data_IF_194361839889
#
_entry.id   IF_194361839889
#
_cell.length_a   1.000
_cell.length_b   1.000
_cell.length_c   1.000
_cell.angle_alpha   90.00
_cell.angle_beta   90.00
_cell.angle_gamma   90.00
#
_symmetry.space_group_name_H-M   'P 1'
#
loop_
_entity.id
_entity.type
_entity.pdbx_description
1 polymer ?
#
# COMPACT_ATOMS: atom_id res chain seq x y z
N UNK A 1 -1.23 -29.39 11.70
CA UNK A 1 -2.03 -28.48 11.27
C UNK A 1 -3.08 -27.96 12.29
N UNK A 2 -2.91 -26.99 12.88
CA UNK A 2 -3.87 -26.86 14.50
C UNK A 2 -5.34 -26.78 13.46
N UNK A 3 -6.09 -26.04 14.02
CA UNK A 3 -7.69 -25.68 14.05
C UNK A 3 -7.79 -24.35 12.94
N UNK A 4 -6.88 -23.29 13.07
CA UNK A 4 -6.78 -22.26 12.54
C UNK A 4 -6.41 -22.37 10.65
N UNK A 5 -4.94 -23.47 10.58
CA UNK A 5 -4.93 -23.72 9.39
C UNK A 5 -5.32 -24.41 8.75
N UNK A 6 -6.43 -25.17 9.46
CA UNK A 6 -7.59 -26.26 8.87
C UNK A 6 -8.47 -25.21 8.17
N UNK A 7 -9.12 -24.53 8.86
CA UNK A 7 -9.81 -23.12 8.68
C UNK A 7 -9.47 -22.10 7.67
N UNK A 8 -8.41 -22.17 7.19
CA UNK A 8 -7.62 -21.46 6.14
C UNK A 8 -7.95 -22.35 4.85
N UNK A 9 -7.08 -23.52 5.34
CA UNK A 9 -6.64 -24.38 4.32
C UNK A 9 -8.36 -24.72 3.24
N UNK A 10 -9.59 -25.03 4.05
CA UNK A 10 -10.96 -25.08 3.64
C UNK A 10 -11.15 -23.66 3.11
N UNK A 11 -10.88 -23.09 3.44
CA UNK A 11 -11.09 -21.37 2.77
C UNK A 11 -10.15 -21.60 1.61
N UNK A 12 -9.14 -21.52 1.44
CA UNK A 12 -8.60 -21.78 0.19
C UNK A 12 -9.23 -22.78 -1.36
N UNK A 13 -9.07 -24.01 -0.28
CA UNK A 13 -10.37 -25.09 -1.34
C UNK A 13 -11.32 -23.81 -2.02
N UNK A 14 -11.83 -23.40 -1.86
CA UNK A 14 -13.21 -22.85 -1.92
C UNK A 14 -13.11 -21.57 -2.72
N UNK A 15 -11.91 -21.19 -2.54
CA UNK A 15 -11.89 -19.34 -2.96
C UNK A 15 -10.91 -20.36 -4.46
N UNK A 16 -10.58 -21.31 -4.60
CA UNK A 16 -9.50 -22.18 -6.22
C UNK A 16 -10.57 -22.10 -6.45
N UNK A 17 -12.18 -23.04 -6.29
CA UNK A 17 -13.15 -23.47 -7.43
C UNK A 17 -13.93 -22.29 -7.54
N UNK A 18 -14.13 -21.56 -6.71
CA UNK A 18 -15.37 -20.43 -6.81
C UNK A 18 -15.02 -19.02 -7.02
N UNK A 19 -13.67 -18.77 -6.65
CA UNK A 19 -13.10 -17.34 -7.05
C UNK A 19 -13.88 -16.50 -6.40
N UNK A 20 -13.82 -14.94 -6.65
CA UNK A 20 -14.51 -13.87 -5.83
C UNK A 20 -15.71 -13.90 -5.41
N UNK A 21 -16.66 -15.25 -5.31
CA UNK A 21 -17.35 -15.26 -4.80
C UNK A 21 -17.47 -16.28 -3.21
N UNK A 22 -16.25 -16.91 -3.42
CA UNK A 22 -16.06 -17.43 -2.06
C UNK A 22 -16.07 -16.79 -0.60
N UNK A 23 -16.77 -16.78 0.51
CA UNK A 23 -16.97 -16.05 1.51
C UNK A 23 -16.24 -17.09 2.55
N UNK A 24 -15.75 -16.32 3.48
CA UNK A 24 -15.14 -16.61 4.77
C UNK A 24 -15.90 -18.17 5.69
N UNK A 25 -17.25 -16.74 5.71
CA UNK A 25 -18.37 -17.44 6.72
C UNK A 25 -18.90 -18.65 5.97
N UNK A 26 -18.98 -18.61 4.62
CA UNK A 26 -19.65 -19.83 3.84
C UNK A 26 -18.94 -21.30 4.02
N UNK A 27 -17.89 -20.98 4.57
CA UNK A 27 -16.53 -22.46 4.29
C UNK A 27 -17.31 -23.56 4.67
N UNK A 28 -18.14 -23.79 6.11
CA UNK A 28 -18.96 -25.20 6.31
C UNK A 28 -20.07 -25.45 5.35
N UNK A 29 -20.74 -24.49 4.76
CA UNK A 29 -21.90 -24.26 4.04
C UNK A 29 -21.25 -25.16 2.74
N UNK A 30 -20.30 -24.48 1.93
CA UNK A 30 -19.85 -24.70 1.30
C UNK A 30 -19.13 -25.87 0.71
N UNK A 31 -18.06 -26.69 1.61
CA UNK A 31 -18.36 -27.93 1.73
C UNK A 31 -18.80 -28.72 1.96
N UNK A 32 -19.83 -28.56 2.23
CA UNK A 32 -21.12 -29.40 2.60
C UNK A 32 -21.82 -29.50 1.19
N UNK A 33 -22.01 -28.79 0.82
CA UNK A 33 -22.61 -28.48 -0.60
C UNK A 33 -21.67 -29.66 -1.93
N UNK A 34 -20.55 -28.89 -1.48
CA UNK A 34 -19.61 -29.99 -2.55
C UNK A 34 -19.42 -31.08 -1.96
N UNK A 35 -19.49 -31.91 -0.85
CA UNK A 35 -19.32 -33.68 -0.53
C UNK A 35 -20.66 -33.72 -0.87
N UNK A 36 -21.87 -33.08 -0.68
CA UNK A 36 -23.15 -33.65 -1.08
C UNK A 36 -23.17 -33.86 -3.07
N UNK A 37 -22.48 -32.86 -3.91
CA UNK A 37 -22.22 -32.67 -5.23
C UNK A 37 -21.59 -34.14 -5.62
N UNK A 38 -20.39 -34.49 -5.02
CA UNK A 38 -19.41 -35.79 -5.02
C UNK A 38 -20.09 -36.76 -4.23
N UNK A 39 -21.21 -37.26 -3.46
CA UNK A 39 -21.40 -38.40 -2.98
C UNK A 39 -22.45 -39.19 -4.22
N UNK A 40 -22.00 -40.65 -3.91
CA UNK A 40 -22.40 -41.87 -4.88
C UNK A 40 -21.44 -42.13 -5.80
N UNK A 41 -19.99 -41.23 -5.93
CA UNK A 41 -18.84 -41.74 -7.01
C UNK A 41 -17.78 -41.70 -6.24
N UNK A 42 -17.22 -42.95 -6.03
CA UNK A 42 -16.13 -42.69 -4.78
C UNK A 42 -14.72 -42.38 -5.63
N UNK A 43 -14.61 -42.77 -7.17
CA UNK A 43 -13.15 -42.06 -7.52
C UNK A 43 -13.34 -40.03 -7.44
N UNK A 44 -14.51 -39.48 -7.55
CA UNK A 44 -14.76 -38.27 -6.95
C UNK A 44 -14.30 -37.89 -5.96
N UNK A 45 -14.66 -38.60 -4.87
CA UNK A 45 -14.50 -38.48 -3.24
C UNK A 45 -12.63 -38.77 -3.19
N UNK A 46 -12.31 -39.74 -3.97
CA UNK A 46 -10.71 -40.14 -3.99
C UNK A 46 -10.36 -38.85 -4.45
N UNK A 47 -10.40 -38.63 -5.38
CA UNK A 47 -9.70 -37.27 -5.95
C UNK A 47 -9.72 -36.04 -5.30
N UNK A 48 -11.04 -35.69 -4.83
CA UNK A 48 -10.61 -34.84 -3.71
C UNK A 48 -10.02 -34.76 -2.87
N UNK A 49 -9.78 -35.88 -1.79
CA UNK A 49 -9.39 -36.25 -0.92
C UNK A 49 -7.49 -35.59 -1.02
N UNK A 50 -7.47 -36.27 -2.56
CA UNK A 50 -5.55 -36.38 -2.81
C UNK A 50 -5.68 -34.78 -2.75
N UNK A 51 -6.47 -34.23 -3.80
CA UNK A 51 -6.35 -32.56 -3.78
C UNK A 51 -6.46 -31.50 -2.78
N UNK A 52 -7.28 -32.29 -1.65
CA UNK A 52 -7.24 -31.61 -0.52
C UNK A 52 -5.61 -31.57 0.32
N UNK A 53 -5.40 -33.50 0.52
CA UNK A 53 -3.89 -33.49 0.96
C UNK A 53 -2.97 -32.33 0.30
N UNK A 54 -2.60 -32.83 -1.24
CA UNK A 54 -2.08 -31.57 -1.63
C UNK A 54 -1.57 -30.41 -1.32
N UNK A 55 -2.77 -29.70 -1.57
CA UNK A 55 -3.72 -27.99 -0.95
C UNK A 55 -2.75 -28.16 0.69
N UNK A 56 -3.24 -29.04 1.47
CA UNK A 56 -2.39 -29.21 2.70
C UNK A 56 -0.98 -29.18 2.90
N UNK A 57 -0.56 -29.84 1.54
CA UNK A 57 1.44 -29.53 1.85
C UNK A 57 1.55 -28.56 1.25
N UNK A 58 1.00 -27.75 0.23
CA UNK A 58 0.97 -26.52 0.14
C UNK A 58 0.98 -25.31 1.14
N UNK A 59 0.27 -25.24 1.81
CA UNK A 59 -0.66 -24.50 3.19
C UNK A 59 0.93 -24.28 4.28
N UNK A 60 1.08 -26.19 4.52
CA UNK A 60 2.11 -26.01 5.38
C UNK A 60 3.43 -24.96 4.87
N UNK A 61 3.73 -25.29 3.68
CA UNK A 61 4.91 -24.39 2.79
C UNK A 61 4.74 -23.05 3.19
N UNK A 62 3.60 -22.37 2.76
CA UNK A 62 2.96 -21.54 2.91
C UNK A 62 3.55 -20.85 4.16
N UNK A 63 2.82 -21.46 5.41
CA UNK A 63 3.14 -20.98 6.69
C UNK A 63 4.44 -21.53 7.89
N UNK A 64 5.18 -22.39 6.87
CA UNK A 64 6.36 -22.75 7.43
C UNK A 64 7.15 -23.21 6.24
N UNK A 65 7.76 -21.62 5.37
CA UNK A 65 8.65 -21.34 4.70
C UNK A 65 9.85 -22.75 5.23
N UNK A 66 10.20 -23.74 4.09
CA UNK A 66 11.82 -24.31 4.40
C UNK A 66 12.85 -23.26 4.08
N UNK A 67 13.90 -23.55 4.83
CA UNK A 67 14.56 -22.83 4.61
C UNK A 67 15.75 -22.75 3.05
N UNK A 68 15.61 -24.27 2.39
CA UNK A 68 15.75 -24.44 1.42
C UNK A 68 15.10 -24.66 -0.01
N UNK A 69 14.11 -23.87 0.35
CA UNK A 69 13.25 -23.77 -0.57
C UNK A 69 13.81 -22.27 -1.41
N UNK A 70 13.54 -22.21 -2.66
CA UNK A 70 14.60 -21.34 -3.58
C UNK A 70 13.79 -19.95 -3.62
N UNK A 71 12.54 -19.67 -2.98
CA UNK A 71 11.64 -18.87 -2.47
C UNK A 71 11.15 -18.65 -1.08
N UNK A 72 11.87 -19.53 -0.40
CA UNK A 72 11.87 -19.19 1.23
C UNK A 72 11.71 -17.54 1.84
N UNK A 73 12.23 -17.00 1.34
CA UNK A 73 12.58 -15.57 1.56
C UNK A 73 11.33 -14.21 1.34
N UNK A 74 10.69 -14.90 0.39
CA UNK A 74 9.43 -14.19 -0.56
C UNK A 74 7.82 -14.85 0.49
N UNK A 75 7.73 -16.10 1.19
CA UNK A 75 6.88 -16.87 1.49
C UNK A 75 6.84 -16.17 2.71
N UNK A 76 8.34 -16.46 3.46
CA UNK A 76 8.63 -15.57 5.03
C UNK A 76 7.81 -14.02 5.09
N UNK A 77 8.36 -13.07 4.42
CA UNK A 77 7.81 -11.71 3.81
C UNK A 77 6.23 -11.87 4.07
N UNK A 78 5.50 -12.58 2.84
CA UNK A 78 4.21 -12.97 3.13
C UNK A 78 3.87 -13.33 4.18
N UNK A 79 4.14 -14.33 4.83
CA UNK A 79 3.90 -14.41 6.27
C UNK A 79 3.94 -13.42 7.36
N UNK A 80 4.74 -13.02 7.53
CA UNK A 80 5.58 -11.66 8.62
C UNK A 80 4.60 -10.30 8.48
N UNK A 81 4.38 -10.32 6.87
CA UNK A 81 3.49 -9.19 6.71
C UNK A 81 2.22 -9.65 6.80
N UNK A 82 1.40 -10.47 7.50
CA UNK A 82 0.30 -10.92 7.69
C UNK A 82 -0.69 -11.01 6.25
N UNK A 83 -0.07 -11.30 5.46
CA UNK A 83 -0.61 -11.08 4.00
C UNK A 83 -1.43 -12.25 3.05
N UNK A 84 -2.51 -12.52 3.64
CA UNK A 84 -3.44 -13.92 4.25
C UNK A 84 -4.31 -13.54 3.01
N UNK A 85 -4.80 -12.87 2.41
CA UNK A 85 -5.51 -12.55 1.10
C UNK A 85 -4.71 -13.08 0.10
N UNK A 86 -3.57 -12.61 0.16
CA UNK A 86 -2.28 -13.56 -0.96
C UNK A 86 -2.49 -14.76 -1.28
N UNK A 87 -2.72 -15.96 -0.42
CA UNK A 87 -2.60 -16.91 0.09
C UNK A 87 -3.32 -17.83 -1.20
N UNK A 88 -4.66 -17.59 -2.01
CA UNK A 88 -4.88 -18.33 -2.78
C UNK A 88 -4.31 -18.25 -4.20
N UNK A 89 -3.53 -17.03 -4.83
CA UNK A 89 -2.73 -16.99 -5.56
C UNK A 89 -0.94 -17.95 -5.36
N UNK A 90 -0.90 -17.92 -4.07
CA UNK A 90 0.61 -18.36 -3.16
C UNK A 90 0.41 -20.14 -3.48
N UNK A 91 -0.75 -20.90 -3.62
CA UNK A 91 -1.42 -21.67 -3.22
C UNK A 91 -1.55 -21.96 -4.75
N UNK A 92 -1.82 -21.25 -5.49
CA UNK A 92 -1.92 -21.66 -7.44
C UNK A 92 -0.61 -21.23 -7.80
N UNK A 93 0.32 -20.62 -7.43
CA UNK A 93 1.50 -20.83 -8.25
C UNK A 93 2.31 -22.19 -7.89
N UNK A 94 1.81 -22.37 -6.55
CA UNK A 94 2.62 -24.20 -6.07
C UNK A 94 2.29 -24.98 -6.64
N UNK A 95 0.66 -25.13 -7.02
CA UNK A 95 -0.10 -26.13 -7.72
C UNK A 95 0.72 -26.41 -9.16
N UNK A 96 1.16 -24.57 -10.13
CA UNK A 96 1.53 -24.89 -11.12
C UNK A 96 2.72 -25.02 -10.96
N UNK A 97 4.07 -25.00 -10.26
CA UNK A 97 5.41 -25.46 -9.86
C UNK A 97 5.03 -26.83 -9.48
N UNK A 98 4.23 -27.40 -8.95
CA UNK A 98 4.30 -29.01 -8.71
C UNK A 98 3.78 -29.53 -9.73
N UNK A 99 3.09 -29.19 -10.56
CA UNK A 99 2.93 -29.33 -11.99
C UNK A 99 3.64 -29.61 -12.87
N UNK A 100 4.89 -29.16 -12.93
CA UNK A 100 5.91 -28.69 -14.01
C UNK A 100 5.61 -27.85 -14.60
N UNK A 101 4.69 -26.84 -14.49
CA UNK A 101 4.46 -25.58 -15.56
C UNK A 101 5.33 -24.66 -15.38
N UNK A 102 5.95 -24.36 -13.94
CA UNK A 102 6.91 -22.84 -14.03
C UNK A 102 7.80 -23.60 -13.21
N UNK A 103 8.69 -22.68 -13.15
CA UNK A 103 10.03 -22.86 -12.13
C UNK A 103 10.41 -22.20 -10.72
N UNK A 104 11.38 -22.60 -10.19
CA UNK A 104 11.74 -22.04 -9.39
C UNK A 104 11.54 -20.34 -9.17
N UNK A 105 12.39 -19.99 -10.32
CA UNK A 105 12.81 -18.34 -10.63
C UNK A 105 11.29 -17.98 -10.74
N UNK A 106 10.44 -18.01 -11.39
CA UNK A 106 9.12 -17.89 -11.71
C UNK A 106 8.27 -17.55 -10.79
N UNK A 107 8.33 -18.64 -10.20
CA UNK A 107 7.40 -18.78 -9.04
C UNK A 107 8.24 -17.10 -7.56
N UNK A 108 9.11 -16.90 -7.71
CA UNK A 108 10.04 -16.14 -7.20
C UNK A 108 9.44 -14.77 -7.64
N UNK A 109 10.50 -14.34 -9.07
CA UNK A 109 9.39 -13.73 -9.77
C UNK A 109 7.66 -13.16 -9.28
N UNK A 110 7.02 -13.83 -9.88
CA UNK A 110 5.36 -13.95 -9.51
C UNK A 110 5.18 -13.15 -8.00
N UNK A 111 6.04 -13.83 -6.74
CA UNK A 111 6.16 -13.26 -5.42
C UNK A 111 6.58 -12.38 -5.30
N UNK A 112 7.64 -11.90 -5.69
CA UNK A 112 8.01 -10.27 -6.06
C UNK A 112 7.26 -9.25 -6.59
N UNK A 113 6.24 -9.51 -7.47
CA UNK A 113 5.59 -8.44 -7.91
C UNK A 113 4.17 -8.54 -6.79
N UNK A 114 3.28 -9.53 -6.37
CA UNK A 114 3.02 -9.40 -4.92
C UNK A 114 3.34 -8.52 -3.93
N UNK A 115 4.81 -9.27 -3.59
CA UNK A 115 5.33 -7.88 -2.43
C UNK A 115 5.42 -6.61 -2.81
N UNK A 116 5.66 -5.99 -4.03
CA UNK A 116 6.13 -4.84 -4.36
C UNK A 116 4.77 -4.62 -4.47
N UNK A 117 3.58 -4.87 -5.16
CA UNK A 117 2.25 -4.31 -4.77
C UNK A 117 1.73 -3.99 -3.34
N UNK A 118 2.01 -4.95 -2.64
CA UNK A 118 1.89 -4.30 -0.81
C UNK A 118 2.56 -3.61 -0.38
N UNK A 119 4.02 -3.23 -0.48
CA UNK A 119 4.80 -2.82 -0.28
C UNK A 119 4.56 -1.03 -0.86
N UNK A 120 4.83 -1.31 -2.08
CA UNK A 120 4.52 0.42 -2.55
C UNK A 120 3.04 1.00 -2.57
N UNK A 121 2.12 0.38 -2.62
CA UNK A 121 1.23 1.03 -2.10
C UNK A 121 0.82 1.18 -0.69
N UNK A 122 1.60 0.56 0.33
CA UNK A 122 1.68 0.72 1.77
C UNK A 122 2.38 2.21 2.29
N UNK A 123 3.45 2.26 0.96
CA UNK A 123 4.31 3.40 1.16
C UNK A 123 3.57 4.80 0.85
N UNK A 124 2.42 4.62 -0.62
CA UNK A 124 1.95 5.67 -0.90
C UNK A 124 0.46 5.71 -0.47
N UNK A 125 0.00 4.97 0.63
CA UNK A 125 -0.81 5.13 1.42
C UNK A 125 -2.20 4.39 1.11
N UNK A 126 -1.88 3.75 0.07
CA UNK A 126 -3.52 3.23 -0.20
C UNK A 126 -4.05 2.36 0.42
N UNK A 127 -5.18 2.47 0.56
CA UNK A 127 -5.87 1.67 1.52
C UNK A 127 -5.58 -0.09 1.23
N UNK A 128 -6.29 -0.57 1.94
CA UNK A 128 -6.05 -2.58 1.60
C UNK A 128 -7.24 -3.13 1.18
N UNK A 129 -8.20 -2.13 1.12
CA UNK A 129 -9.86 -2.97 0.53
C UNK A 129 -9.47 -3.50 -0.51
N UNK A 130 -10.11 -4.66 -0.54
CA UNK A 130 -10.97 -5.51 -2.08
C UNK A 130 -8.99 -5.90 -2.43
N UNK A 131 -8.43 -6.38 -1.45
CA UNK A 131 -7.29 -6.85 -1.64
C UNK A 131 -7.30 -8.47 -2.07
N UNK A 132 -8.22 -8.95 -1.09
CA UNK A 132 -8.89 -10.29 -0.98
C UNK A 132 -9.70 -10.43 -2.33
N UNK A 133 -10.22 -9.55 -3.23
CA UNK A 133 -11.10 -10.12 -4.09
C UNK A 133 -9.90 -10.44 -5.18
N UNK A 134 -9.00 -9.49 -5.10
CA UNK A 134 -7.47 -8.88 -6.19
C UNK A 134 -7.05 -10.53 -6.55
N UNK A 135 -6.59 -10.65 -5.51
CA UNK A 135 -5.73 -12.10 -5.54
C UNK A 135 -6.49 -13.13 -5.63
N UNK A 136 -7.70 -13.25 -4.90
CA UNK A 136 -8.90 -14.62 -5.45
C UNK A 136 -8.75 -14.74 -6.62
N UNK A 137 -9.44 -13.52 -7.20
CA UNK A 137 -9.58 -13.63 -8.97
C UNK A 137 -8.11 -14.30 -9.55
N UNK A 138 -7.55 -13.53 -9.51
CA UNK A 138 -6.19 -13.74 -10.01
C UNK A 138 -5.39 -15.31 -9.50
N UNK A 139 -5.65 -15.97 -8.78
CA UNK A 139 -5.74 -17.48 -8.32
C UNK A 139 -6.48 -18.13 -9.62
N UNK A 140 -7.82 -17.31 -9.41
CA UNK A 140 -8.41 -18.49 -10.39
C UNK A 140 -8.30 -18.38 -12.37
N UNK A 141 -8.08 -17.04 -12.71
CA UNK A 141 -7.76 -16.53 -13.80
C UNK A 141 -6.17 -17.57 -14.20
N UNK A 142 -5.03 -17.31 -13.44
CA UNK A 142 -3.79 -17.96 -13.92
C UNK A 142 -3.48 -19.22 -14.05
N UNK A 143 -3.45 -19.32 -15.80
CA UNK A 143 -3.40 -20.49 -16.21
C UNK A 143 -1.72 -21.25 -16.33
N UNK A 144 -2.08 -22.27 -16.97
CA UNK A 144 -0.84 -22.93 -17.36
C UNK A 144 -0.17 -22.33 -18.50
N UNK A 145 -1.00 -22.01 -19.35
CA UNK A 145 0.20 -21.22 -20.80
C UNK A 145 0.20 -20.27 -20.66
N UNK A 146 0.22 -19.69 -19.27
CA UNK A 146 0.85 -18.53 -19.66
C UNK A 146 2.29 -18.00 -19.43
N UNK A 147 3.21 -17.07 -19.67
CA UNK A 147 4.37 -16.61 -18.64
C UNK A 147 3.82 -16.08 -17.49
N UNK A 148 3.59 -16.83 -16.71
CA UNK A 148 2.91 -16.38 -15.24
C UNK A 148 3.44 -15.49 -14.33
N UNK A 149 4.96 -14.88 -14.26
CA UNK A 149 5.33 -13.93 -13.82
C UNK A 149 4.79 -12.77 -14.48
N UNK A 150 4.69 -12.35 -15.91
CA UNK A 150 4.24 -11.41 -16.39
C UNK A 150 3.05 -11.35 -15.96
N UNK A 151 1.99 -12.85 -16.60
CA UNK A 151 0.31 -12.13 -16.30
C UNK A 151 -0.30 -11.59 -15.05
N UNK A 152 0.98 -12.13 -14.11
CA UNK A 152 0.86 -11.46 -12.59
C UNK A 152 0.60 -9.87 -12.42
N UNK A 153 1.82 -10.08 -12.95
CA UNK A 153 2.15 -8.40 -13.10
C UNK A 153 1.47 -7.56 -13.97
N UNK A 154 1.29 -8.02 -15.14
CA UNK A 154 -0.55 -7.49 -16.01
C UNK A 154 -1.50 -7.28 -14.98
N UNK A 155 -1.72 -8.32 -14.22
CA UNK A 155 -3.42 -8.33 -13.48
C UNK A 155 -3.22 -7.30 -12.47
N UNK A 156 -2.08 -7.00 -11.91
CA UNK A 156 -1.86 -5.95 -10.90
C UNK A 156 -1.63 -4.51 -11.61
N UNK A 157 -1.27 -4.39 -12.63
CA UNK A 157 -0.87 -3.21 -13.11
C UNK A 157 -2.50 -2.31 -13.41
N UNK A 158 -3.74 -2.71 -13.33
CA UNK A 158 -4.33 -1.74 -13.63
C UNK A 158 -5.04 -0.44 -12.78
N UNK A 159 -5.11 0.49 -13.60
CA UNK A 159 -4.90 2.09 -12.78
C UNK A 159 -5.81 1.77 -11.91
N UNK A 160 -7.14 1.15 -11.67
CA UNK A 160 -7.93 1.24 -10.90
C UNK A 160 -7.48 0.41 -9.08
N UNK A 161 -6.36 -0.61 -9.41
CA UNK A 161 -5.83 -1.49 -8.37
C UNK A 161 -4.51 -0.73 -7.42
N UNK A 162 -4.15 0.36 -8.14
CA UNK A 162 -3.60 1.75 -7.50
C UNK A 162 -1.88 0.93 -6.88
N UNK A 163 -1.60 0.60 -7.82
CA UNK A 163 0.22 0.04 -8.02
C UNK A 163 0.93 1.23 -8.26
N UNK A 164 1.90 1.93 -7.29
CA UNK A 164 2.02 3.22 -7.71
C UNK A 164 3.37 2.79 -8.54
N UNK A 165 3.55 3.92 -9.25
CA UNK A 165 4.81 3.93 -10.34
C UNK A 165 6.16 4.03 -9.91
N UNK A 166 6.95 4.61 -10.35
CA UNK A 166 8.36 5.13 -9.46
C UNK A 166 8.82 5.79 -9.75
N UNK A 167 7.74 7.28 -10.30
CA UNK A 167 7.70 8.24 -10.02
C UNK A 167 6.69 8.64 -8.67
N UNK A 168 5.61 8.15 -8.81
CA UNK A 168 4.77 8.31 -7.74
C UNK A 168 5.59 7.87 -6.51
N UNK A 169 6.46 6.58 -6.69
CA UNK A 169 7.56 6.11 -5.28
C UNK A 169 8.28 6.53 -4.63
N UNK A 170 8.72 7.83 -5.76
CA UNK A 170 9.69 8.68 -5.38
C UNK A 170 9.03 10.14 -4.57
N UNK A 171 7.74 10.03 -5.02
CA UNK A 171 7.23 11.36 -4.80
C UNK A 171 6.57 10.95 -2.84
N UNK A 172 6.57 10.46 -3.02
CA UNK A 172 5.68 9.58 -1.81
C UNK A 172 6.45 9.13 -0.43
N UNK A 173 7.89 8.74 -1.24
CA UNK A 173 8.73 8.54 -0.17
C UNK A 173 9.33 9.43 0.36
N UNK A 174 9.48 10.51 -0.31
CA UNK A 174 9.93 12.26 0.12
C UNK A 174 9.27 12.69 0.90
N UNK A 175 7.71 13.08 0.52
CA UNK A 175 7.21 13.69 1.57
C UNK A 175 6.07 12.99 2.03
N UNK A 176 5.85 11.54 2.20
CA UNK A 176 4.67 11.62 2.75
C UNK A 176 4.91 11.08 4.43
N UNK A 177 4.40 10.98 5.45
CA UNK A 177 4.15 10.53 6.50
C UNK A 177 4.59 8.96 6.60
N UNK A 178 5.29 8.14 6.25
CA UNK A 178 5.75 6.92 6.50
C UNK A 178 5.12 6.29 8.04
N UNK A 179 5.47 6.34 8.70
CA UNK A 179 5.49 6.42 10.22
C UNK A 179 3.79 6.00 10.71
N UNK A 180 3.15 7.05 9.76
CA UNK A 180 1.92 6.59 9.98
C UNK A 180 0.91 5.60 9.33
N UNK A 181 1.39 4.84 8.66
CA UNK A 181 1.36 3.80 7.24
C UNK A 181 1.17 3.12 8.34
N UNK A 182 0.06 2.07 7.48
CA UNK A 182 0.19 0.55 7.72
C UNK A 182 0.74 0.26 8.86
N UNK A 183 0.51 -1.12 9.48
CA UNK A 183 1.15 -1.44 10.72
C UNK A 183 2.51 -1.17 10.99
N UNK A 184 2.83 -1.00 12.58
CA UNK A 184 4.32 -1.08 12.51
C UNK A 184 5.22 -2.32 12.35
N UNK A 185 4.54 -3.61 12.51
CA UNK A 185 5.37 -5.13 11.74
C UNK A 185 5.55 -4.73 10.64
N UNK A 186 4.60 -3.79 9.55
CA UNK A 186 5.03 -3.62 8.34
C UNK A 186 5.50 -2.78 8.05
N UNK A 187 5.60 -1.53 8.60
CA UNK A 187 7.10 -0.52 8.53
C UNK A 187 8.14 -0.89 8.69
N UNK A 188 8.92 -1.72 10.43
CA UNK A 188 10.05 -2.40 10.08
C UNK A 188 10.37 -3.87 9.16
N UNK A 189 9.11 -4.39 8.54
CA UNK A 189 9.64 -5.20 7.36
C UNK A 189 10.30 -4.14 6.22
N UNK A 190 9.68 -3.18 6.04
CA UNK A 190 10.22 -2.23 4.45
C UNK A 190 11.62 -1.85 5.26
N UNK A 191 12.00 -1.43 6.57
CA UNK A 191 13.12 -0.86 6.67
C UNK A 191 13.96 -2.07 6.71
N UNK A 192 13.62 -3.13 7.71
CA UNK A 192 14.56 -4.19 7.63
C UNK A 192 14.81 -4.73 5.56
N UNK A 193 14.39 -4.92 4.93
CA UNK A 193 14.40 -4.84 3.54
C UNK A 193 15.24 -4.16 2.87
N UNK A 194 15.13 -3.04 2.91
CA UNK A 194 16.09 -1.84 2.52
C UNK A 194 17.54 -2.24 2.90
N UNK A 195 17.82 -2.76 4.81
CA UNK A 195 18.87 -2.85 5.17
C UNK A 195 19.16 -3.96 4.63
N UNK A 196 18.85 -5.22 4.40
CA UNK A 196 19.20 -6.67 4.13
C UNK A 196 19.96 -6.23 2.44
N UNK A 197 19.18 -5.80 1.90
CA UNK A 197 19.38 -5.23 0.23
C UNK A 197 20.90 -4.60 0.32
N UNK A 198 21.32 -3.61 1.24
CA UNK A 198 22.87 -2.80 1.65
C UNK A 198 23.79 -3.83 2.27
N UNK A 199 23.58 -5.18 1.98
CA UNK A 199 24.44 -5.92 2.33
C UNK A 199 25.37 -5.93 3.65
N UNK A 200 24.11 -5.74 4.32
CA UNK A 200 23.94 -5.66 5.73
C UNK A 200 24.66 -7.13 6.60
N UNK A 201 25.92 -7.43 7.60
CA UNK A 201 26.56 -8.77 8.06
C UNK A 201 25.35 -8.72 8.93
N UNK A 202 24.81 -7.81 9.55
CA UNK A 202 23.55 -8.11 10.90
C UNK A 202 22.28 -8.39 10.49
N UNK A 203 22.33 -9.87 10.78
CA UNK A 203 20.28 -9.91 10.49
C UNK A 203 19.66 -9.25 11.59
N UNK A 204 18.70 -8.23 11.04
CA UNK A 204 17.57 -7.93 11.93
C UNK A 204 16.35 -8.81 12.18
N UNK A 205 16.39 -9.42 13.62
CA UNK A 205 15.31 -10.05 13.95
C UNK A 205 14.00 -9.08 14.20
N UNK A 206 13.24 -9.14 13.59
CA UNK A 206 12.38 -8.00 14.26
C UNK A 206 11.15 -8.91 15.34
N UNK A 207 11.42 -10.20 15.93
CA UNK A 207 11.35 -10.51 17.21
C UNK A 207 11.35 -10.25 18.30
N UNK A 208 12.96 -9.75 18.18
CA UNK A 208 13.25 -8.49 19.38
C UNK A 208 13.01 -7.33 19.43
N UNK A 209 12.00 -7.09 20.58
CA UNK A 209 11.47 -6.37 21.12
C UNK A 209 12.72 -5.26 21.26
N UNK A 210 13.60 -5.22 21.34
CA UNK A 210 14.54 -3.94 21.62
C UNK A 210 14.84 -3.39 20.08
N UNK A 211 14.52 -4.09 18.92
CA UNK A 211 14.79 -3.80 17.51
C UNK A 211 13.42 -2.54 17.04
N UNK A 212 13.40 -1.54 17.20
CA UNK A 212 12.30 -0.33 17.16
C UNK A 212 12.61 0.40 15.73
N UNK A 213 11.88 1.01 15.64
CA UNK A 213 11.51 2.43 14.31
C UNK A 213 12.36 3.79 15.34
N UNK A 214 13.55 4.24 14.66
CA UNK A 214 14.11 5.67 15.49
C UNK A 214 13.40 6.76 14.36
N UNK A 215 13.27 7.63 14.91
CA UNK A 215 13.39 9.11 14.46
C UNK A 215 14.53 9.77 14.69
N UNK A 216 15.45 9.64 13.33
CA UNK A 216 16.66 10.63 14.00
C UNK A 216 16.24 12.20 13.92
N UNK A 217 15.54 12.96 12.93
CA UNK A 217 14.61 14.23 13.79
C UNK A 217 13.76 13.79 14.92
N UNK A 218 13.42 14.23 15.97
CA UNK A 218 13.06 13.50 16.95
C UNK A 218 11.38 14.05 17.09
N UNK A 219 10.42 13.52 17.06
CA UNK A 219 8.80 14.02 16.97
C UNK A 219 8.73 15.22 18.19
N UNK A 220 9.60 14.95 19.11
CA UNK A 220 9.42 16.75 19.93
C UNK A 220 10.69 17.32 19.55
N UNK A 221 10.27 18.21 19.34
CA UNK A 221 11.11 19.41 19.13
C UNK A 221 11.80 20.24 19.86
N UNK A 222 13.33 19.66 20.42
CA UNK A 222 14.77 20.59 21.35
C UNK A 222 15.12 21.64 20.46
N UNK A 223 15.51 22.42 21.25
CA UNK A 223 16.14 23.70 21.39
C UNK A 223 17.05 23.21 20.08
N UNK A 224 18.04 22.47 20.59
CA UNK A 224 19.01 21.78 19.75
C UNK A 224 18.76 21.48 17.82
N UNK A 225 17.71 21.12 17.80
CA UNK A 225 17.09 20.68 17.05
C UNK A 225 16.50 21.47 15.80
N UNK A 226 16.00 22.42 16.51
CA UNK A 226 15.82 23.94 16.27
C UNK A 226 16.96 24.75 15.47
N UNK A 227 17.91 24.66 16.31
CA UNK A 227 18.75 25.27 15.38
C UNK A 227 19.35 23.86 14.05
N UNK A 228 19.51 23.05 13.97
CA UNK A 228 19.72 22.44 12.96
C UNK A 228 18.55 22.43 11.97
N UNK A 229 17.49 22.92 12.10
CA UNK A 229 16.34 23.23 11.02
C UNK A 229 16.60 24.47 10.87
N UNK A 230 16.71 25.47 11.61
CA UNK A 230 16.67 27.27 11.05
C UNK A 230 17.94 27.59 10.63
N UNK A 231 17.83 26.69 8.80
CA UNK A 231 18.38 27.50 8.12
C UNK A 231 17.74 27.92 6.86
N UNK A 232 18.16 29.55 6.55
CA UNK A 232 17.66 29.63 5.49
C UNK A 232 15.88 30.41 5.20
N UNK A 233 15.49 31.19 6.05
CA UNK A 233 14.17 31.80 5.95
C UNK A 233 12.96 30.69 5.90
N UNK A 234 12.94 29.41 5.96
CA UNK A 234 11.76 28.50 6.20
C UNK A 234 11.29 28.26 7.75
N UNK A 235 10.12 28.19 7.87
CA UNK A 235 9.08 27.80 9.45
C UNK A 235 9.93 26.36 10.02
N UNK A 236 10.89 26.63 10.59
CA UNK A 236 11.39 25.42 11.30
C UNK A 236 9.91 24.36 11.73
N UNK A 237 9.18 24.81 12.49
CA UNK A 237 8.12 23.86 13.38
C UNK A 237 7.11 23.96 11.78
N UNK A 238 7.18 24.12 10.24
CA UNK A 238 6.05 23.38 9.84
C UNK A 238 7.73 22.47 8.58
N UNK A 239 9.04 22.41 8.69
CA UNK A 239 9.76 21.81 8.44
C UNK A 239 9.78 20.71 8.97
N UNK A 240 9.73 20.03 10.71
CA UNK A 240 9.37 19.60 11.45
C UNK A 240 8.37 18.65 10.87
N UNK A 241 7.33 19.14 10.75
CA UNK A 241 5.66 18.58 10.59
C UNK A 241 5.83 17.63 9.24
N UNK A 242 6.60 18.19 8.48
CA UNK A 242 6.88 17.78 6.60
C UNK A 242 7.78 16.62 6.72
N UNK A 243 8.52 16.58 7.77
CA UNK A 243 9.89 15.59 7.56
C UNK A 243 9.79 14.46 8.79
N UNK A 244 9.93 15.13 9.66
CA UNK A 244 9.75 14.11 11.09
C UNK A 244 9.35 12.82 10.68
N UNK A 245 8.20 12.47 9.96
CA UNK A 245 7.64 11.00 9.85
C UNK A 245 7.55 10.70 8.41
N UNK A 246 8.92 11.01 8.03
CA UNK A 246 9.26 10.41 6.24
C UNK A 246 10.16 9.17 6.34
N UNK A 247 10.10 8.71 5.79
CA UNK A 247 10.85 7.30 5.43
C UNK A 247 12.37 8.05 5.55
N UNK A 248 12.83 9.22 4.63
CA UNK A 248 14.02 9.63 4.61
C UNK A 248 14.23 10.00 6.26
N UNK A 249 13.65 10.12 7.46
CA UNK A 249 14.06 10.23 8.68
C UNK A 249 13.83 9.10 9.66
N UNK A 250 13.51 7.84 9.02
CA UNK A 250 13.51 6.48 10.01
C UNK A 250 14.34 5.69 9.36
N UNK A 251 14.69 4.62 10.76
CA UNK A 251 15.12 3.81 10.58
C UNK A 251 15.50 2.83 11.78
N UNK A 252 15.81 2.16 11.46
CA UNK A 252 15.84 0.88 12.61
C UNK A 252 17.16 0.43 13.61
N UNK A 253 16.56 0.82 14.86
CA UNK A 253 17.51 1.05 16.06
C UNK A 253 17.28 -0.39 16.92
N UNK A 254 18.41 -0.79 17.84
CA UNK A 254 18.33 -1.53 19.18
C UNK A 254 18.40 -0.82 20.37
N UNK A 255 18.64 0.75 20.50
CA UNK A 255 19.14 1.35 21.35
C UNK A 255 18.09 2.31 22.03
N UNK A 256 16.60 2.05 21.66
CA UNK A 256 15.49 2.74 21.80
C UNK A 256 15.56 3.57 23.33
N UNK A 257 15.99 3.64 24.43
CA UNK A 257 16.46 4.01 25.81
C UNK A 257 17.14 4.85 25.65
N UNK A 258 18.10 5.22 24.88
CA UNK A 258 19.10 5.95 24.99
C UNK A 258 19.07 7.38 23.70
N UNK A 259 18.55 6.98 22.84
CA UNK A 259 18.27 8.22 21.59
C UNK A 259 17.10 9.38 21.79
N UNK A 260 15.99 9.14 21.77
CA UNK A 260 14.96 9.68 22.17
C UNK A 260 14.73 11.18 21.73
N UNK A 261 15.06 12.41 22.05
CA UNK A 261 14.98 13.58 21.92
C UNK A 261 16.22 13.94 21.96
N UNK A 262 17.54 13.55 21.89
CA UNK A 262 18.44 13.92 22.33
C UNK A 262 19.10 14.78 20.94
N UNK A 263 20.47 15.30 20.95
CA UNK A 263 20.95 16.41 19.52
C UNK A 263 21.01 14.88 18.99
N UNK A 264 21.39 15.79 17.02
CA UNK A 264 21.90 14.72 16.50
C UNK A 264 23.50 14.26 16.82
N UNK A 265 24.53 15.03 17.43
CA UNK A 265 25.53 14.39 17.76
C UNK A 265 25.67 13.42 18.53
N UNK A 266 24.89 13.32 19.69
CA UNK A 266 24.72 12.24 20.62
C UNK A 266 23.85 11.05 19.18
N UNK A 267 23.25 11.40 18.94
CA UNK A 267 22.20 10.22 17.83
C UNK A 267 23.50 9.71 17.23
N UNK A 268 24.24 10.43 16.58
CA UNK A 268 25.14 9.92 15.22
C UNK A 268 26.18 9.33 16.17
N UNK A 269 26.89 9.37 17.35
CA UNK A 269 27.62 8.48 17.80
C UNK A 269 27.15 7.13 18.20
N UNK A 270 25.88 7.04 18.48
CA UNK A 270 25.20 6.00 18.90
C UNK A 270 24.76 4.74 17.40
N UNK A 271 24.30 5.89 16.54
CA UNK A 271 24.10 4.71 15.39
C UNK A 271 25.45 4.41 14.89
N UNK A 272 26.62 5.38 14.62
CA UNK A 272 27.57 4.64 14.65
C UNK A 272 27.98 3.59 15.15
N UNK A 273 27.76 3.16 16.15
CA UNK A 273 28.60 1.75 16.70
C UNK A 273 27.05 0.99 16.25
N UNK A 274 26.63 0.65 15.36
CA UNK A 274 25.12 -0.25 15.14
C UNK A 274 26.31 -1.20 13.57
N UNK A 275 25.97 -2.07 13.83
CA UNK A 275 26.09 -2.97 12.56
C UNK A 275 25.03 -2.67 11.49
N UNK A 276 24.14 -1.79 11.73
CA UNK A 276 23.00 -1.70 10.44
C UNK A 276 23.71 -0.41 9.68
N UNK A 277 23.81 -0.68 8.61
CA UNK A 277 24.14 0.08 7.50
C UNK A 277 23.09 1.47 7.07
N UNK A 278 22.25 1.62 7.15
CA UNK A 278 21.85 2.54 7.34
C UNK A 278 21.65 3.58 8.63
N UNK A 279 22.18 2.78 9.56
CA UNK A 279 22.64 3.45 10.61
C UNK A 279 24.12 3.77 10.76
N UNK A 280 25.05 3.73 10.08
CA UNK A 280 26.19 4.33 9.39
C UNK A 280 26.31 5.40 8.73
N UNK A 281 25.35 5.02 7.49
CA UNK A 281 24.86 6.06 6.58
C UNK A 281 24.38 7.34 7.20
N UNK A 282 23.96 7.43 8.40
CA UNK A 282 23.29 8.26 8.60
C UNK A 282 24.20 8.85 10.02
N UNK A 283 25.20 8.18 10.38
CA UNK A 283 25.83 8.45 11.51
C UNK A 283 27.22 9.04 11.04
N UNK A 284 27.17 8.94 9.37
CA UNK A 284 28.27 9.67 8.41
C UNK A 284 28.43 11.26 7.96
N UNK A 285 26.57 11.84 8.34
CA UNK A 285 26.37 12.80 8.40
C UNK A 285 26.85 13.77 9.18
N UNK A 286 27.35 15.16 8.87
CA UNK A 286 27.87 15.94 9.87
C UNK A 286 26.69 16.99 10.76
N UNK A 287 25.26 16.81 10.14
CA UNK A 287 24.63 17.15 10.44
C UNK A 287 22.84 16.40 10.14
N UNK A 288 21.65 16.85 10.35
CA UNK A 288 20.92 16.23 10.06
C UNK A 288 19.27 17.15 9.75
N UNK A 289 19.74 18.15 8.75
CA UNK A 289 18.31 18.59 8.50
C UNK A 289 17.64 18.61 7.24
N UNK A 290 16.92 19.19 6.76
CA UNK A 290 16.25 18.92 5.31
C UNK A 290 16.70 18.30 4.72
N UNK A 291 17.84 19.32 3.92
CA UNK A 291 19.31 18.63 2.73
C UNK A 291 19.13 17.03 2.99
N UNK A 292 19.51 16.81 4.10
CA UNK A 292 20.25 15.66 4.53
C UNK A 292 19.15 14.21 4.87
N UNK A 293 18.00 14.76 5.05
CA UNK A 293 16.25 13.97 5.00
C UNK A 293 16.71 13.70 3.64
N UNK A 294 15.85 14.85 2.89
CA UNK A 294 15.70 14.66 1.73
C UNK A 294 16.92 13.80 0.49
N UNK A 295 18.08 14.30 0.79
CA UNK A 295 19.15 13.54 0.10
C UNK A 295 18.80 11.96 0.27
N UNK A 296 18.68 11.73 1.40
CA UNK A 296 18.51 10.39 1.95
C UNK A 296 17.62 9.54 1.19
N UNK A 297 16.25 10.55 1.35
CA UNK A 297 15.29 9.97 0.89
C UNK A 297 15.13 9.34 -0.88
N UNK A 298 16.01 10.09 -1.31
CA UNK A 298 16.27 10.03 -3.13
C UNK A 298 16.99 8.90 -2.97
N UNK A 299 18.22 8.61 -1.71
CA UNK A 299 18.94 6.77 -2.21
C UNK A 299 18.25 6.00 -1.88
N UNK A 300 16.97 5.89 -0.76
CA UNK A 300 16.50 5.11 -0.54
C UNK A 300 15.18 4.77 -1.48
N UNK A 301 14.74 5.45 -2.29
CA UNK A 301 13.23 5.40 -3.70
C UNK A 301 14.52 4.39 -4.32
N UNK A 302 15.43 4.84 -4.86
CA UNK A 302 16.25 4.18 -5.92
C UNK A 302 16.34 2.83 -5.67
N UNK A 303 17.22 2.42 -4.52
CA UNK A 303 17.01 0.87 -3.61
C UNK A 303 15.64 0.35 -3.28
N UNK A 304 14.53 1.08 -3.28
CA UNK A 304 12.75 0.44 -2.76
C UNK A 304 12.70 -0.07 -4.43
N UNK A 305 12.81 1.12 -5.49
CA UNK A 305 12.70 0.51 -6.94
C UNK A 305 13.05 -0.96 -6.96
N UNK A 306 14.56 -0.82 -7.03
CA UNK A 306 15.26 -2.09 -7.51
C UNK A 306 14.69 -3.49 -6.82
N UNK A 307 14.44 -3.32 -5.20
CA UNK A 307 13.75 -4.14 -4.49
C UNK A 307 12.44 -4.55 -4.89
N UNK A 308 11.66 -3.69 -5.25
CA UNK A 308 9.79 -3.67 -5.43
C UNK A 308 9.87 -3.24 -6.70
N UNK A 309 9.63 -4.01 -7.65
CA UNK A 309 9.40 -3.22 -9.36
C UNK A 309 8.05 -2.99 -9.48
N UNK A 310 8.22 -1.67 -10.21
CA UNK A 310 6.58 -1.11 -10.22
C UNK A 310 5.38 -1.56 -11.33
N UNK A 311 4.40 -1.46 -11.55
CA UNK A 311 3.97 -1.71 -12.48
C UNK A 311 4.09 -2.20 -14.03
N UNK A 312 3.55 -2.50 -15.16
CA UNK A 312 3.98 -3.03 -16.74
C UNK A 312 3.48 -1.70 -17.04
N UNK A 313 4.18 -0.58 -17.48
CA UNK A 313 3.68 0.40 -18.71
C UNK A 313 3.27 0.50 -19.40
N UNK A 314 3.02 -0.64 -20.38
CA UNK A 314 2.25 -1.35 -21.27
C UNK A 314 0.39 -0.51 -20.60
N UNK A 315 0.23 -1.01 -19.42
CA UNK A 315 -0.82 -0.92 -18.86
C UNK A 315 -0.76 1.28 -18.52
N UNK A 316 -0.39 1.98 -19.06
CA UNK A 316 -0.69 3.33 -19.30
C UNK A 316 -1.39 3.79 -20.17
N UNK A 317 -2.48 3.08 -20.34
CA UNK A 317 -3.32 4.84 -20.48
C UNK A 317 -2.69 5.47 -19.96
N UNK A 318 -2.60 6.73 -20.87
CA UNK A 318 -2.07 7.91 -20.16
C UNK A 318 -1.75 8.56 -19.39
N UNK A 319 -0.56 7.98 -18.29
CA UNK A 319 -0.41 8.68 -17.43
C UNK A 319 -1.90 9.53 -16.25
N UNK A 320 -2.07 8.86 -15.46
CA UNK A 320 -3.12 9.42 -14.45
C UNK A 320 -2.98 10.64 -13.77
N UNK A 321 -2.98 11.94 -15.14
CA UNK A 321 -4.11 12.79 -14.38
C UNK A 321 -5.88 12.12 -14.15
N UNK A 322 -5.44 12.19 -12.79
CA UNK A 322 -7.16 11.75 -12.78
C UNK A 322 -8.28 12.05 -13.42
N UNK A 323 -8.73 11.23 -13.79
CA UNK A 323 -9.92 11.71 -14.41
C UNK A 323 -10.97 12.42 -13.78
N UNK A 324 -10.74 13.89 -13.94
CA UNK A 324 -12.07 14.30 -12.85
C UNK A 324 -13.35 14.67 -13.59
N UNK A 325 -12.78 14.52 -14.91
CA UNK A 325 -14.18 14.76 -15.79
C UNK A 325 -15.34 14.48 -15.18
N UNK A 326 -15.37 12.73 -14.87
CA UNK A 326 -16.73 12.49 -14.65
C UNK A 326 -17.44 12.98 -13.29
N UNK A 327 -15.97 13.61 -12.35
CA UNK A 327 -16.50 14.34 -11.23
C UNK A 327 -17.27 15.87 -11.69
N UNK A 328 -16.28 16.68 -12.13
CA UNK A 328 -16.88 18.00 -13.14
C UNK A 328 -18.38 17.69 -13.36
N UNK A 329 -18.51 16.63 -14.30
CA UNK A 329 -19.46 16.43 -15.28
C UNK A 329 -20.78 16.29 -13.68
N UNK A 330 -20.62 15.40 -13.14
CA UNK A 330 -21.68 15.32 -11.80
C UNK A 330 -22.27 16.23 -10.93
N UNK A 331 -20.86 17.45 -10.60
CA UNK A 331 -21.30 18.58 -9.96
C UNK A 331 -21.46 19.29 -11.01
N UNK A 332 -21.40 19.44 -11.94
CA UNK A 332 -21.86 20.49 -13.22
C UNK A 332 -23.44 20.05 -13.47
N UNK A 333 -24.27 18.84 -13.29
CA UNK A 333 -25.56 18.59 -13.23
C UNK A 333 -26.03 18.52 -12.24
N UNK A 334 -25.62 18.93 -10.99
CA UNK A 334 -26.61 18.84 -9.25
C UNK A 334 -27.99 19.61 -9.78
N UNK A 335 -28.66 19.14 -9.13
CA UNK A 335 -30.09 20.38 -9.38
C UNK A 335 -29.95 21.14 -8.05
N UNK A 336 -30.52 22.05 -8.58
CA UNK A 336 -30.63 23.30 -7.78
C UNK A 336 -31.10 22.90 -6.14
N UNK A 337 -30.23 23.39 -5.17
CA UNK A 337 -30.75 23.08 -3.70
C UNK A 337 -30.55 21.54 -2.97
N UNK A 338 -30.00 20.88 -3.70
CA UNK A 338 -29.02 19.75 -3.53
C UNK A 338 -27.92 19.84 -2.77
N UNK A 339 -27.15 18.58 -2.51
CA UNK A 339 -25.68 18.59 -2.13
C UNK A 339 -25.20 17.01 -2.45
N UNK A 340 -24.12 17.15 -2.17
CA UNK A 340 -23.21 15.17 -2.30
C UNK A 340 -22.59 15.07 -1.52
N UNK A 341 -21.65 14.24 -1.14
CA UNK A 341 -20.65 14.17 0.08
C UNK A 341 -19.39 13.72 -0.78
N UNK A 342 -18.46 13.91 0.05
CA UNK A 342 -17.09 13.88 -0.54
C UNK A 342 -17.04 12.54 -0.85
N UNK A 343 -17.74 11.84 0.18
CA UNK A 343 -17.54 10.05 -0.23
C UNK A 343 -18.18 9.50 -1.29
N UNK A 344 -19.56 9.87 -1.51
CA UNK A 344 -20.21 9.69 -2.75
C UNK A 344 -19.44 10.32 -3.96
N UNK A 345 -18.90 11.34 -4.19
CA UNK A 345 -18.09 11.82 -5.04
C UNK A 345 -17.00 10.88 -5.44
N UNK A 346 -16.28 10.37 -4.26
CA UNK A 346 -15.22 9.47 -4.47
C UNK A 346 -15.42 8.47 -4.59
N UNK A 347 -16.71 7.44 -4.62
CA UNK A 347 -17.23 6.11 -4.96
C UNK A 347 -17.51 6.26 -6.55
N UNK A 348 -17.68 7.73 -6.90
CA UNK A 348 -18.72 7.63 -8.72
C UNK A 348 -16.90 7.84 -9.08
N UNK A 349 -15.92 8.56 -8.37
CA UNK A 349 -15.03 8.45 -9.99
C UNK A 349 -14.11 7.05 -9.37
N UNK A 350 -14.36 6.14 -8.84
CA UNK A 350 -13.05 5.40 -8.16
C UNK A 350 -12.24 5.83 -6.96
N UNK A 351 -12.30 6.64 -6.11
CA UNK A 351 -11.21 7.14 -5.71
C UNK A 351 -11.81 6.98 -3.95
N UNK A 352 -10.68 8.18 -3.09
CA UNK A 352 -11.16 8.18 -1.79
C UNK A 352 -11.37 9.83 -1.57
N UNK A 353 -12.15 9.94 -0.14
CA UNK A 353 -12.38 11.01 -0.16
C UNK A 353 -11.49 12.37 -0.19
N UNK A 354 -10.40 12.02 0.36
CA UNK A 354 -9.38 13.00 0.65
C UNK A 354 -8.61 13.29 -0.56
N UNK A 355 -8.32 12.67 -1.65
CA UNK A 355 -7.91 13.37 -2.80
C UNK A 355 -8.94 14.13 -3.91
N UNK A 356 -10.40 13.72 -3.34
CA UNK A 356 -11.29 14.98 -3.83
C UNK A 356 -11.17 16.21 -3.67
N UNK A 357 -11.18 16.17 -1.60
CA UNK A 357 -10.98 17.23 -1.31
C UNK A 357 -10.37 18.11 -1.71
N UNK A 358 -8.48 17.47 -1.77
CA UNK A 358 -7.71 18.06 -2.55
C UNK A 358 -7.84 18.76 -3.69
N UNK A 359 -8.98 17.99 -4.55
CA UNK A 359 -8.59 18.33 -5.81
C UNK A 359 -9.55 19.56 -5.94
N UNK A 360 -10.97 19.09 -5.23
CA UNK A 360 -11.67 20.64 -5.23
C UNK A 360 -11.07 22.25 -4.79
N UNK A 361 -10.14 21.73 -3.37
CA UNK A 361 -9.00 22.73 -2.71
C UNK A 361 -8.56 23.43 -3.96
N UNK A 362 -7.75 22.85 -5.10
CA UNK A 362 -6.59 23.59 -5.80
C UNK A 362 -7.40 23.47 -7.03
N UNK A 363 -8.34 23.21 -7.47
CA UNK A 363 -8.93 23.57 -8.78
C UNK A 363 -10.01 24.24 -8.67
N UNK A 364 -10.54 24.98 -9.90
CA UNK A 364 -11.94 25.93 -9.82
C UNK A 364 -12.90 24.85 -10.32
N UNK A 365 -13.38 24.29 -9.39
CA UNK A 365 -14.86 23.37 -10.19
C UNK A 365 -16.08 24.12 -9.28
N UNK A 366 -17.05 23.80 -10.87
CA UNK A 366 -18.11 24.59 -10.81
C UNK A 366 -19.11 23.57 -9.55
N UNK A 367 -19.91 24.03 -8.83
CA UNK A 367 -20.75 23.59 -7.19
C UNK A 367 -19.97 23.35 -6.33
N UNK A 368 -18.66 23.47 -6.24
CA UNK A 368 -17.88 22.70 -5.45
C UNK A 368 -18.06 22.83 -3.61
N UNK A 369 -18.81 24.13 -3.26
CA UNK A 369 -19.53 24.33 -2.44
C UNK A 369 -20.39 23.90 -1.76
N UNK A 370 -21.39 23.10 -2.34
CA UNK A 370 -22.13 21.96 -2.08
C UNK A 370 -21.57 20.49 -2.07
N UNK A 371 -20.52 20.03 -1.70
CA UNK A 371 -19.94 18.65 -1.61
C UNK A 371 -19.55 19.18 -0.24
N UNK A 372 -20.19 18.39 0.64
CA UNK A 372 -20.37 18.12 2.56
C UNK A 372 -19.52 17.21 3.19
N UNK A 373 -19.19 17.19 4.44
CA UNK A 373 -18.44 16.03 4.98
C UNK A 373 -20.16 15.62 5.45
N UNK A 374 -19.80 14.40 5.94
CA UNK A 374 -20.91 13.39 6.80
C UNK A 374 -21.25 14.41 7.50
N UNK A 375 -20.77 15.44 8.46
CA UNK A 375 -21.13 16.25 9.06
C UNK A 375 -21.92 17.71 8.81
N UNK A 376 -22.02 17.99 7.39
CA UNK A 376 -22.51 18.93 6.93
C UNK A 376 -21.76 19.86 6.62
N UNK A 377 -20.25 19.67 7.02
CA UNK A 377 -19.29 21.12 7.40
C UNK A 377 -18.23 20.71 5.41
N UNK A 378 -18.03 21.97 5.13
CA UNK A 378 -16.75 21.92 4.41
C UNK A 378 -15.67 21.85 4.55
N UNK A 379 -14.74 21.18 3.84
CA UNK A 379 -13.44 20.81 4.49
C UNK A 379 -12.40 21.64 4.09
N UNK A 380 -13.01 23.20 3.27
CA UNK A 380 -12.26 23.92 2.72
C UNK A 380 -12.81 25.11 2.65
N UNK A 381 -11.79 26.14 2.73
CA UNK A 381 -12.67 27.92 2.51
C UNK A 381 -12.52 27.75 0.74
N UNK A 382 -13.95 27.87 0.65
CA UNK A 382 -14.36 28.40 -0.94
C UNK A 382 -13.70 30.09 -1.02
N UNK A 383 -12.31 30.43 -1.86
CA UNK A 383 -12.45 31.76 -2.40
C UNK A 383 -13.64 32.40 -3.08
N UNK A 384 -14.18 33.32 -1.88
CA UNK A 384 -15.47 33.64 -2.66
C UNK A 384 -15.82 34.06 -4.16
N UNK A 385 -16.19 33.83 -5.08
CA UNK A 385 -16.85 34.72 -6.18
C UNK A 385 -16.97 36.13 -5.20
N UNK A 386 -16.18 37.03 -5.70
CA UNK A 386 -16.57 38.34 -6.24
C UNK A 386 -18.01 38.93 -5.78
N UNK A 387 -18.93 38.59 -5.19
CA UNK A 387 -20.26 39.25 -5.36
C UNK A 387 -20.19 40.73 -5.18
N UNK A 388 -19.92 41.10 -5.90
CA UNK A 388 -20.11 42.99 -5.78
C UNK A 388 -21.53 43.76 -5.09
N UNK A 389 -21.47 44.08 -4.44
CA UNK A 389 -22.55 44.54 -3.32
C UNK A 389 -23.26 45.68 -4.18
N UNK A 390 -24.19 44.77 -4.34
CA UNK A 390 -25.70 46.04 -4.24
C UNK A 390 -27.16 45.20 -4.77
N UNK A 391 -28.02 45.62 -4.04
CA UNK A 391 -29.50 44.97 -4.34
C UNK A 391 -30.65 45.76 -5.16
N UNK A 392 -30.75 45.28 -6.53
CA UNK A 392 -32.31 46.05 -6.42
C UNK A 392 -32.72 44.75 -7.34
N UNK A 393 -34.07 44.52 -6.87
CA UNK A 393 -34.89 43.46 -8.00
C UNK A 393 -35.18 44.13 -9.38
N UNK A 394 -34.49 43.67 -10.46
CA UNK A 394 -35.15 43.78 -11.63
C UNK A 394 -35.97 42.52 -11.99
N UNK A 395 -37.54 43.09 -11.98
CA UNK A 395 -38.35 42.09 -12.47
C UNK A 395 -38.23 41.66 -13.47
N UNK A 396 -38.14 40.31 -13.98
CA UNK A 396 -38.26 39.81 -16.23
C UNK A 396 -39.36 40.41 -16.55
N UNK A 397 -39.06 41.41 -17.04
CA UNK A 397 -40.58 41.34 -18.28
C UNK A 397 -40.20 40.58 -19.65
N UNK A 398 -41.26 39.54 -20.05
CA UNK A 398 -41.18 38.49 -20.84
C UNK A 398 -40.42 38.81 -22.26
N UNK A 399 -39.91 38.02 -22.69
CA UNK A 399 -38.95 37.57 -24.33
C UNK A 399 -40.01 37.79 -24.77
N UNK A 400 -39.71 39.18 -25.84
CA UNK A 400 -40.58 39.51 -27.04
C UNK A 400 -39.34 38.76 -28.44
N UNK A 401 -39.77 38.03 -29.08
CA UNK A 401 -38.94 37.59 -30.01
C UNK A 401 -39.42 38.40 -31.42
N UNK A 402 -38.43 38.10 -32.58
CA UNK A 402 -38.64 38.57 -33.95
C UNK A 402 -37.22 40.39 -33.82
N UNK A 403 -36.71 40.32 -34.72
CA UNK A 403 -36.03 39.59 -35.76
C UNK A 403 -35.46 39.59 -36.82
#
# INVERSE_FOLDING_TARGET
MDAKAMEQLMYLVLVLREGGEAQYNAVYRGHQQLLLALSGDERRIESYVRDLHRRARHLKQILFPPEDFPFAGRLRFLKEWQASTAYPLVMRLLELREDDHIGDEEVGEALAYVESFLVRRLIAGVATGNLNRIFQRLAVQLGAEEEVPHAVRVALSPARLYWPSDEQLREEIRSRAFYWQGRTVQQKLILRRIEESLGSKERVDLADKRITIEHVLPQSMTTDWLGELSHEGDDADLLHRQLVHTLGNLTLSGYNSELSNNSFAAKRKQLGQSGLVMNQEIAACERWGKAEILARADRLVDRAIAIWPGPEESGRGSAASRDWTLLHSALAVLPAATWTSYSDLAELIGSHPVPVGVHLASVPVLNAHRVLSRSGQNSWVCPSPRISPNPRPRTMGPCRQKR
#
